data_IF_621448014491
#
_entry.id   IF_621448014491
#
_cell.length_a   1.000
_cell.length_b   1.000
_cell.length_c   1.000
_cell.angle_alpha   90.00
_cell.angle_beta   90.00
_cell.angle_gamma   90.00
#
_symmetry.space_group_name_H-M   'P 1'
#
loop_
_entity.id
_entity.type
_entity.pdbx_description
1 polymer ?
#
# COMPACT_ATOMS: atom_id res chain seq x y z
N UNK A 1 -45.52 -0.50 -70.41
CA UNK A 1 -44.20 0.32 -70.15
C UNK A 1 -43.90 0.17 -68.47
N UNK A 2 -42.93 -1.04 -68.26
CA UNK A 2 -43.11 -1.32 -66.77
C UNK A 2 -41.85 -0.77 -66.37
N UNK A 3 -41.73 0.24 -65.64
CA UNK A 3 -40.69 0.88 -64.54
C UNK A 3 -39.95 -0.11 -63.17
N UNK A 4 -38.95 -0.33 -63.82
CA UNK A 4 -37.91 -1.57 -63.01
C UNK A 4 -37.09 -0.20 -61.95
N UNK A 5 -37.70 -0.41 -60.64
CA UNK A 5 -36.90 0.71 -59.70
C UNK A 5 -35.84 -0.36 -59.00
N UNK A 6 -34.20 0.02 -60.02
CA UNK A 6 -33.25 -0.50 -58.54
C UNK A 6 -32.95 0.37 -57.42
N UNK A 7 -33.38 -0.33 -56.51
CA UNK A 7 -32.88 -0.01 -54.91
C UNK A 7 -31.72 -0.46 -54.92
N UNK A 8 -30.69 0.86 -54.79
CA UNK A 8 -29.33 0.73 -54.15
C UNK A 8 -29.12 0.16 -52.85
N UNK A 9 -28.25 -0.55 -52.25
CA UNK A 9 -28.68 -0.88 -50.99
C UNK A 9 -27.07 -0.06 -50.42
N UNK A 10 -27.03 1.14 -49.87
CA UNK A 10 -25.54 1.57 -49.90
C UNK A 10 -25.45 0.77 -48.58
N UNK A 11 -24.36 -0.15 -48.50
CA UNK A 11 -23.83 -1.14 -47.55
C UNK A 11 -22.38 -0.36 -46.55
N UNK A 12 -23.01 0.92 -45.86
CA UNK A 12 -22.40 1.45 -44.67
C UNK A 12 -21.33 0.64 -43.95
N UNK A 13 -20.22 0.41 -44.80
CA UNK A 13 -19.17 -0.43 -43.22
C UNK A 13 -18.90 0.23 -42.34
N UNK A 14 -18.90 0.03 -41.12
CA UNK A 14 -18.45 0.94 -40.58
C UNK A 14 -16.75 0.05 -39.89
N UNK A 15 -16.48 0.73 -40.75
CA UNK A 15 -14.75 0.58 -40.25
C UNK A 15 -14.80 0.85 -39.17
N UNK A 16 -14.13 0.48 -37.36
CA UNK A 16 -14.18 0.98 -36.53
C UNK A 16 -13.10 0.98 -37.11
N UNK A 17 -12.32 2.26 -36.32
CA UNK A 17 -10.75 2.51 -36.51
C UNK A 17 -10.50 1.90 -35.04
N UNK A 18 -9.45 0.92 -34.99
CA UNK A 18 -8.79 0.29 -33.98
C UNK A 18 -8.04 1.70 -33.27
N UNK A 19 -8.89 2.10 -32.11
CA UNK A 19 -7.75 3.15 -31.42
C UNK A 19 -6.66 2.22 -30.99
N UNK A 20 -5.48 2.76 -32.03
CA UNK A 20 -3.81 2.11 -31.33
C UNK A 20 -3.95 3.00 -30.08
N UNK A 21 -3.88 2.11 -29.26
CA UNK A 21 -3.23 2.67 -28.05
C UNK A 21 -1.64 3.56 -28.09
N UNK A 22 -1.93 4.57 -27.52
CA UNK A 22 -0.62 5.49 -27.75
C UNK A 22 0.47 5.34 -26.78
N UNK A 23 0.78 4.01 -25.91
CA UNK A 23 0.75 3.32 -24.67
C UNK A 23 1.85 2.24 -25.59
N UNK A 24 3.06 1.88 -25.37
CA UNK A 24 3.57 0.86 -25.67
C UNK A 24 2.63 -0.80 -24.96
N UNK A 25 2.99 -1.89 -25.77
CA UNK A 25 2.39 -3.34 -25.23
C UNK A 25 2.88 -3.28 -24.03
N UNK A 26 3.64 -2.95 -23.35
CA UNK A 26 4.31 -3.21 -21.49
C UNK A 26 3.06 -2.40 -20.76
N UNK A 27 2.45 -1.08 -21.09
CA UNK A 27 2.06 -0.07 -20.54
C UNK A 27 1.10 -0.64 -20.42
N UNK A 28 0.26 -0.53 -18.88
CA UNK A 28 -0.78 -0.20 -18.27
C UNK A 28 -1.68 0.87 -18.72
N UNK A 29 -2.47 1.00 -19.81
CA UNK A 29 -3.44 2.28 -20.23
C UNK A 29 -4.66 2.14 -19.85
N UNK A 30 -5.76 3.46 -19.75
CA UNK A 30 -7.09 3.42 -19.69
C UNK A 30 -7.43 2.73 -18.30
N UNK A 31 -6.86 3.15 -17.08
CA UNK A 31 -6.92 3.38 -15.79
C UNK A 31 -8.36 4.35 -15.41
N UNK A 32 -9.30 3.55 -14.89
CA UNK A 32 -10.61 4.26 -15.13
C UNK A 32 -10.99 3.97 -13.22
N UNK A 33 -11.35 5.08 -12.45
CA UNK A 33 -12.35 5.29 -11.35
C UNK A 33 -13.63 4.30 -10.86
N UNK A 34 -13.92 3.13 -11.10
CA UNK A 34 -14.94 3.02 -10.92
C UNK A 34 -15.99 3.98 -10.27
N UNK A 35 -17.22 4.26 -11.09
CA UNK A 35 -18.27 4.87 -10.55
C UNK A 35 -18.77 4.65 -9.17
N UNK A 36 -19.28 5.59 -7.94
CA UNK A 36 -19.48 5.31 -6.95
C UNK A 36 -18.98 4.63 -5.47
N UNK A 37 -17.58 4.28 -6.38
CA UNK A 37 -16.68 3.17 -5.83
C UNK A 37 -15.54 3.90 -4.37
N UNK A 38 -15.44 5.03 -5.29
CA UNK A 38 -14.00 5.89 -4.59
C UNK A 38 -14.60 6.98 -3.82
N UNK A 39 -13.74 7.11 -2.47
CA UNK A 39 -12.79 6.24 -2.15
C UNK A 39 -12.92 4.79 -1.59
N UNK A 40 -12.29 4.16 -1.61
CA UNK A 40 -12.57 2.40 -1.40
C UNK A 40 -12.22 2.34 -0.05
N UNK A 41 -11.77 3.28 0.35
CA UNK A 41 -11.28 3.96 2.12
C UNK A 41 -11.53 5.19 2.82
N UNK A 42 -11.84 5.41 3.60
CA UNK A 42 -12.33 6.88 4.14
C UNK A 42 -11.81 6.73 5.61
N UNK A 43 -11.30 7.62 6.51
CA UNK A 43 -11.11 7.99 7.92
C UNK A 43 -12.70 7.35 8.37
N UNK A 44 -12.14 6.65 9.20
CA UNK A 44 -13.58 6.36 10.14
C UNK A 44 -13.44 6.93 12.11
N UNK A 45 -14.16 7.77 12.47
CA UNK A 45 -13.97 7.85 13.79
C UNK A 45 -14.97 6.89 14.62
N UNK A 46 -15.49 6.04 14.61
CA UNK A 46 -15.91 4.89 14.57
C UNK A 46 -15.37 3.70 15.41
N UNK A 47 -14.08 3.62 14.97
CA UNK A 47 -13.12 2.27 15.31
C UNK A 47 -12.17 3.02 16.25
N UNK A 48 -11.96 2.45 17.70
CA UNK A 48 -11.11 2.20 18.62
C UNK A 48 -10.00 1.07 18.49
N UNK A 49 -9.01 1.48 19.52
CA UNK A 49 -7.74 0.84 19.45
C UNK A 49 -7.19 1.18 20.71
N UNK A 50 -7.01 -0.01 21.09
CA UNK A 50 -6.16 0.51 22.77
C UNK A 50 -4.31 0.55 22.14
N UNK A 51 -3.89 1.46 22.67
CA UNK A 51 -2.71 2.27 21.97
C UNK A 51 -1.35 2.22 23.27
N UNK A 52 -1.11 0.67 22.85
CA UNK A 52 0.33 0.14 23.54
C UNK A 52 1.01 1.70 24.20
N UNK A 53 1.25 2.84 23.46
CA UNK A 53 2.37 3.80 23.71
C UNK A 53 1.74 4.93 24.24
N UNK A 54 0.29 5.07 24.25
CA UNK A 54 -0.64 5.94 25.00
C UNK A 54 -0.91 5.61 26.26
N UNK A 55 -1.12 3.99 26.74
CA UNK A 55 -1.97 3.68 27.60
C UNK A 55 -3.32 4.00 27.31
N UNK A 56 -4.21 4.31 26.60
CA UNK A 56 -5.15 4.48 25.88
C UNK A 56 -6.11 4.42 24.72
N UNK A 57 -7.47 4.18 24.93
CA UNK A 57 -8.34 3.79 23.42
C UNK A 57 -7.91 5.22 22.60
N UNK A 58 -7.77 5.36 21.48
CA UNK A 58 -7.69 5.86 20.15
C UNK A 58 -8.38 5.78 19.37
N UNK A 59 -9.00 6.78 18.58
CA UNK A 59 -9.65 6.30 16.91
C UNK A 59 -8.46 6.80 15.97
N UNK A 60 -7.93 5.56 15.85
CA UNK A 60 -6.82 5.82 15.01
C UNK A 60 -6.93 5.82 13.83
N UNK A 61 -7.92 5.89 13.12
CA UNK A 61 -7.94 6.41 11.73
C UNK A 61 -9.45 7.12 11.54
N UNK A 62 -9.22 8.10 12.23
CA UNK A 62 -9.94 9.46 12.33
C UNK A 62 -9.73 10.42 11.34
N UNK A 63 -8.59 10.65 11.25
CA UNK A 63 -8.59 12.09 10.50
C UNK A 63 -7.87 11.40 8.82
N UNK A 64 -7.11 10.89 8.43
CA UNK A 64 -6.78 10.57 7.01
C UNK A 64 -6.76 8.97 6.64
N UNK A 65 -6.46 8.63 5.78
CA UNK A 65 -6.08 7.23 5.44
C UNK A 65 -5.73 7.30 3.78
N UNK A 66 -4.58 6.95 3.37
CA UNK A 66 -3.95 6.94 2.51
C UNK A 66 -2.73 6.29 2.02
N UNK A 67 -1.56 6.61 1.18
CA UNK A 67 -0.41 5.84 0.62
C UNK A 67 -0.62 4.24 1.37
N UNK A 68 -1.29 3.37 0.35
CA UNK A 68 -1.49 1.89 0.59
C UNK A 68 -0.29 1.73 -0.26
N UNK A 69 -0.40 -0.09 0.56
CA UNK A 69 0.43 -0.90 -0.60
C UNK A 69 -1.28 -2.09 -0.61
N UNK A 70 -1.20 -2.69 -1.78
CA UNK A 70 -1.66 -3.58 -1.61
C UNK A 70 -1.24 -5.12 -2.68
N UNK A 71 -1.48 -6.22 -2.48
CA UNK A 71 -0.90 -7.80 -2.49
C UNK A 71 -2.12 -8.54 -2.42
N UNK A 72 -1.96 -9.77 -2.96
CA UNK A 72 -2.79 -10.87 -2.42
C UNK A 72 -2.56 -11.95 -1.80
N UNK A 73 -3.65 -12.11 -0.94
CA UNK A 73 -3.19 -13.32 0.10
C UNK A 73 -4.62 -13.91 0.13
N UNK A 74 -4.27 -15.35 -0.22
CA UNK A 74 -5.89 -16.65 0.11
C UNK A 74 -6.66 -15.97 -0.73
N UNK A 75 -5.67 -15.57 -2.15
CA UNK A 75 -7.17 -15.19 -3.44
C UNK A 75 -8.00 -14.13 -3.33
N UNK A 76 -7.30 -13.11 -2.12
CA UNK A 76 -8.02 -12.13 -1.70
C UNK A 76 -7.08 -11.01 -1.91
N UNK A 77 -7.62 -9.66 -2.50
CA UNK A 77 -6.66 -8.32 -2.68
C UNK A 77 -6.84 -7.89 -1.50
N UNK A 78 -5.72 -7.38 -0.93
CA UNK A 78 -5.43 -7.08 0.51
C UNK A 78 -4.62 -5.87 0.24
N UNK A 79 -5.10 -4.86 0.75
CA UNK A 79 -4.62 -3.27 1.10
C UNK A 79 -3.76 -3.02 2.80
N UNK A 80 -3.03 -3.01 2.66
CA UNK A 80 -2.41 -2.30 3.87
C UNK A 80 -2.28 -0.71 3.63
N UNK A 81 -2.95 0.04 4.43
CA UNK A 81 -3.06 1.43 4.28
C UNK A 81 -2.48 2.21 4.95
N UNK A 82 -2.08 3.40 5.29
CA UNK A 82 -1.93 4.35 6.36
C UNK A 82 -2.96 4.78 6.70
N UNK A 83 -2.89 5.14 8.13
CA UNK A 83 -4.37 5.67 8.28
C UNK A 83 -3.45 6.65 9.62
N UNK A 84 -4.29 7.91 10.28
CA UNK A 84 -3.75 9.01 10.92
C UNK A 84 -4.97 9.05 12.14
N UNK A 85 -4.28 9.16 13.33
CA UNK A 85 -5.48 9.24 14.42
C UNK A 85 -5.92 10.93 14.39
N UNK A 86 -6.62 11.09 15.57
CA UNK A 86 -6.94 13.12 15.59
C UNK A 86 -5.60 13.70 16.70
N UNK A 87 -4.59 12.88 17.20
CA UNK A 87 -3.75 13.25 18.13
C UNK A 87 -3.35 14.87 17.66
N UNK A 88 -2.98 15.38 16.57
CA UNK A 88 -2.65 16.84 16.27
C UNK A 88 -3.19 16.91 15.21
N UNK A 89 -2.61 18.42 14.36
CA UNK A 89 -3.29 18.73 13.50
C UNK A 89 -2.08 19.05 12.17
N UNK A 90 -2.72 18.56 11.00
CA UNK A 90 -1.58 18.07 10.06
C UNK A 90 -0.80 16.75 9.78
N UNK A 91 -0.60 16.04 8.81
CA UNK A 91 0.35 15.38 8.29
C UNK A 91 1.92 15.55 8.84
N UNK A 92 2.03 14.02 9.15
CA UNK A 92 3.45 14.27 9.74
C UNK A 92 3.79 14.59 11.16
N UNK A 93 2.69 15.17 12.16
CA UNK A 93 2.36 15.80 13.29
C UNK A 93 1.32 14.52 14.43
N UNK A 94 0.78 13.61 13.61
CA UNK A 94 -0.28 12.76 14.30
C UNK A 94 0.35 11.47 13.75
N UNK A 95 -0.18 10.58 14.88
CA UNK A 95 0.15 9.07 14.74
C UNK A 95 -0.11 8.10 13.49
N UNK A 96 1.00 8.23 12.65
CA UNK A 96 0.25 6.41 11.89
C UNK A 96 0.51 5.03 12.50
N UNK A 97 -0.44 4.42 11.99
CA UNK A 97 -0.60 3.07 12.09
C UNK A 97 -0.84 2.65 10.82
N UNK A 98 -0.95 1.13 10.40
CA UNK A 98 -1.09 0.76 9.48
C UNK A 98 -2.79 -0.01 9.62
N UNK A 99 -3.39 0.03 8.47
CA UNK A 99 -5.31 -0.59 8.84
C UNK A 99 -4.51 -2.10 7.41
N UNK A 100 -5.86 -3.10 7.96
CA UNK A 100 -5.62 -4.11 6.52
C UNK A 100 -7.21 -3.96 6.25
N UNK A 101 -7.03 -4.66 5.23
CA UNK A 101 -8.70 -4.48 3.86
C UNK A 101 -8.08 -5.53 3.36
N UNK A 102 -9.22 -6.01 2.87
CA UNK A 102 -9.47 -6.97 2.11
C UNK A 102 -10.75 -7.68 0.99
N UNK A 103 -10.47 -7.70 -0.23
CA UNK A 103 -11.83 -8.09 -1.24
C UNK A 103 -11.61 -8.79 -2.05
N UNK A 104 -12.76 -9.50 -1.63
CA UNK A 104 -12.56 -10.68 -3.15
C UNK A 104 -13.01 -10.17 -4.66
N UNK A 105 -13.18 -8.76 -4.81
CA UNK A 105 -13.36 -8.30 -5.91
C UNK A 105 -12.31 -6.88 -6.18
N UNK A 106 -11.60 -6.85 -5.19
CA UNK A 106 -11.07 -5.44 -5.40
C UNK A 106 -11.61 -4.30 -5.39
N UNK A 107 -12.89 -4.38 -5.35
CA UNK A 107 -13.78 -2.92 -5.11
C UNK A 107 -14.59 -2.79 -3.72
N UNK A 108 -14.87 -3.50 -3.28
CA UNK A 108 -15.53 -3.73 -1.87
C UNK A 108 -14.66 -4.36 -0.45
N UNK A 109 -14.12 -3.34 0.04
CA UNK A 109 -13.23 -4.17 1.15
C UNK A 109 -14.12 -3.76 2.40
N UNK A 110 -13.22 -4.91 3.06
CA UNK A 110 -13.54 -5.02 4.37
C UNK A 110 -12.58 -5.13 5.44
N UNK A 111 -12.45 -3.89 6.18
CA UNK A 111 -11.64 -3.46 7.30
C UNK A 111 -11.77 -4.23 8.40
N UNK A 112 -10.07 -4.80 9.15
CA UNK A 112 -9.96 -5.03 10.33
C UNK A 112 -10.84 -3.36 10.95
N UNK A 113 -11.24 -3.80 12.42
CA UNK A 113 -11.50 -2.49 13.59
C UNK A 113 -10.11 -2.06 14.02
N UNK A 114 -9.13 -2.55 14.00
CA UNK A 114 -8.20 -2.56 14.67
C UNK A 114 -6.61 -2.05 13.59
N UNK A 115 -5.80 -1.68 14.11
CA UNK A 115 -4.36 -1.54 13.71
C UNK A 115 -3.96 -3.10 13.66
N UNK A 116 -3.07 -3.36 12.46
CA UNK A 116 -2.44 -4.28 12.35
C UNK A 116 -0.84 -4.16 12.30
N UNK A 117 -0.35 -3.36 11.99
CA UNK A 117 0.78 -2.62 12.59
C UNK A 117 1.28 -1.33 13.06
N UNK A 118 1.80 -0.95 13.84
CA UNK A 118 2.13 0.40 14.84
C UNK A 118 2.92 0.61 15.94
N UNK A 119 3.13 1.54 16.17
CA UNK A 119 4.63 2.17 16.95
C UNK A 119 3.86 0.78 18.59
N UNK A 120 5.19 0.76 18.96
CA UNK A 120 4.80 -1.11 20.09
C UNK A 120 5.75 -0.90 21.23
N UNK A 121 5.74 -0.85 22.36
CA UNK A 121 6.73 -1.74 23.45
C UNK A 121 7.73 -2.40 22.90
N UNK A 122 8.23 -2.15 22.29
CA UNK A 122 9.28 -2.79 21.18
C UNK A 122 10.57 -2.36 20.97
N UNK A 123 11.91 -3.30 20.54
CA UNK A 123 12.65 -2.75 19.78
C UNK A 123 12.96 -1.25 19.09
N UNK A 124 11.90 -0.92 18.39
CA UNK A 124 11.47 -0.27 17.69
C UNK A 124 10.96 0.87 17.87
N UNK A 125 10.42 1.30 19.22
CA UNK A 125 9.70 2.11 20.06
C UNK A 125 10.57 3.46 20.16
N UNK A 126 11.81 3.61 19.97
CA UNK A 126 12.16 5.05 19.93
C UNK A 126 12.32 5.43 18.25
N UNK A 127 12.17 4.96 17.53
CA UNK A 127 12.76 5.35 16.31
C UNK A 127 10.63 5.98 15.58
N UNK A 128 10.13 5.02 16.40
CA UNK A 128 8.37 5.22 15.99
C UNK A 128 7.79 5.79 16.52
N UNK A 129 8.26 5.81 17.58
CA UNK A 129 7.02 7.23 18.75
C UNK A 129 7.64 8.23 18.93
N UNK A 130 6.63 9.13 19.01
CA UNK A 130 5.47 9.50 18.37
C UNK A 130 4.98 9.38 17.02
N UNK A 131 5.57 9.44 16.02
CA UNK A 131 5.23 10.05 14.67
C UNK A 131 4.44 8.33 14.20
N UNK A 132 4.79 7.81 14.17
CA UNK A 132 4.11 6.05 13.96
C UNK A 132 5.03 5.62 13.18
N UNK A 133 4.14 4.67 12.36
CA UNK A 133 4.49 3.42 10.96
C UNK A 133 3.80 4.35 9.77
N UNK A 134 4.45 4.46 8.71
CA UNK A 134 3.86 5.14 7.61
C UNK A 134 4.08 4.41 6.07
N UNK A 135 3.45 4.83 5.43
CA UNK A 135 3.76 4.37 3.63
C UNK A 135 4.24 2.97 3.48
N UNK A 136 3.72 1.86 3.73
CA UNK A 136 4.00 0.56 3.14
C UNK A 136 4.26 0.22 1.94
N UNK A 137 4.85 -0.37 1.71
CA UNK A 137 5.46 -0.73 0.40
C UNK A 137 5.81 -2.54 0.72
N UNK A 138 4.70 -3.80 0.16
CA UNK A 138 4.80 -5.13 -0.24
C UNK A 138 5.45 -5.83 -1.00
N UNK A 139 6.12 -6.76 -0.91
CA UNK A 139 6.63 -7.79 -1.99
C UNK A 139 6.39 -9.24 -1.30
N UNK A 140 5.74 -10.36 -1.90
CA UNK A 140 6.41 -11.73 -1.75
C UNK A 140 7.01 -12.20 -2.00
N UNK A 141 7.68 -13.13 -1.28
CA UNK A 141 8.54 -14.19 -1.83
C UNK A 141 8.21 -15.43 -2.64
N UNK A 142 9.03 -16.21 -2.92
CA UNK A 142 8.44 -17.41 -3.83
C UNK A 142 8.13 -18.77 -2.44
N UNK A 143 8.58 -17.97 -1.37
CA UNK A 143 8.08 -19.18 -0.22
C UNK A 143 6.66 -18.87 0.38
N UNK A 144 6.31 -17.41 -0.22
CA UNK A 144 5.33 -17.13 0.68
C UNK A 144 5.18 -16.14 1.67
N UNK A 145 6.46 -15.76 1.76
CA UNK A 145 7.01 -14.73 3.03
C UNK A 145 6.68 -13.34 2.71
N UNK A 146 5.82 -12.22 3.23
CA UNK A 146 5.91 -11.22 2.91
C UNK A 146 6.57 -10.53 3.03
N UNK A 147 7.68 -9.31 2.80
CA UNK A 147 8.73 -8.40 3.15
C UNK A 147 7.52 -6.91 3.05
N UNK A 148 7.98 -5.97 3.95
CA UNK A 148 6.91 -4.86 4.03
C UNK A 148 8.33 -3.80 4.37
N UNK A 149 8.63 -2.44 3.50
CA UNK A 149 9.32 -1.62 3.75
C UNK A 149 8.36 -0.92 3.94
N UNK A 150 8.70 0.02 5.05
CA UNK A 150 7.56 1.29 5.53
C UNK A 150 8.38 2.14 6.07
N UNK A 151 7.89 3.44 6.30
CA UNK A 151 8.71 4.66 7.16
C UNK A 151 8.78 4.55 8.68
N UNK A 152 9.74 4.66 9.62
CA UNK A 152 9.69 4.79 10.99
C UNK A 152 9.91 5.89 11.03
N UNK A 153 8.79 7.06 11.76
CA UNK A 153 8.59 8.44 12.19
C UNK A 153 8.61 8.50 13.68
N UNK A 154 9.55 9.24 13.82
CA UNK A 154 9.10 9.81 15.09
C UNK A 154 9.77 11.45 15.75
N UNK A 155 9.00 11.64 14.53
CA UNK A 155 8.57 13.14 14.49
C UNK A 155 10.16 14.37 14.44
N UNK A 156 11.24 13.35 14.38
CA UNK A 156 12.41 14.39 14.31
C UNK A 156 12.94 13.47 12.67
N UNK A 157 13.06 12.53 12.77
CA UNK A 157 13.63 11.15 11.63
C UNK A 157 12.99 10.40 11.37
N UNK A 158 12.78 10.22 10.02
CA UNK A 158 12.39 9.67 9.08
C UNK A 158 13.13 8.08 8.73
N UNK A 159 12.81 7.07 9.05
CA UNK A 159 13.82 5.86 8.29
C UNK A 159 13.02 4.94 7.51
N UNK A 160 13.77 4.49 6.63
CA UNK A 160 13.55 3.23 6.07
C UNK A 160 13.84 2.21 6.95
N UNK A 161 12.46 1.17 7.05
CA UNK A 161 12.45 -0.03 7.98
C UNK A 161 11.88 -1.06 7.05
N UNK A 162 12.51 -2.33 7.75
CA UNK A 162 12.14 -3.53 7.14
C UNK A 162 11.07 -4.18 7.62
N UNK A 163 9.79 -4.70 7.55
CA UNK A 163 8.91 -5.74 8.81
C UNK A 163 8.84 -7.16 7.80
N UNK A 164 8.27 -8.31 8.26
CA UNK A 164 8.42 -9.29 7.38
C UNK A 164 6.59 -9.99 8.62
N UNK A 165 6.02 -10.86 7.55
CA UNK A 165 4.83 -11.58 7.93
C UNK A 165 4.35 -12.68 6.98
N UNK A 166 3.90 -13.86 7.55
CA UNK A 166 3.25 -14.86 6.87
C UNK A 166 1.54 -14.54 6.64
N UNK A 167 0.97 -13.68 7.21
CA UNK A 167 -0.70 -13.93 6.89
C UNK A 167 -0.95 -12.11 6.67
N UNK A 168 0.27 -10.91 6.77
CA UNK A 168 0.06 -9.75 6.67
C UNK A 168 -0.75 -8.82 8.03
N UNK A 169 -1.03 -9.60 8.83
CA UNK A 169 -1.61 -8.95 9.99
C UNK A 169 -0.56 -9.56 11.35
N UNK A 170 0.18 -10.00 11.21
CA UNK A 170 0.87 -10.32 12.34
C UNK A 170 2.75 -9.82 11.88
N UNK A 171 3.44 -8.79 12.43
CA UNK A 171 4.56 -8.61 11.82
C UNK A 171 5.79 -8.90 12.62
N UNK A 172 6.53 -9.24 11.98
CA UNK A 172 8.19 -8.86 12.84
C UNK A 172 8.86 -8.19 12.22
N UNK A 173 9.37 -6.78 13.20
CA UNK A 173 10.07 -5.92 12.95
C UNK A 173 11.25 -6.29 12.94
N UNK A 174 12.19 -5.58 12.02
CA UNK A 174 13.51 -5.81 11.62
C UNK A 174 14.56 -4.25 11.54
N UNK A 175 13.61 -3.32 11.94
CA UNK A 175 14.22 -2.01 12.24
C UNK A 175 14.55 -1.32 10.71
N UNK A 176 15.81 -0.26 10.91
CA UNK A 176 15.84 0.38 9.67
C UNK A 176 16.23 -0.43 8.70
N UNK A 177 16.81 -0.13 7.64
CA UNK A 177 16.71 -1.23 6.26
C UNK A 177 18.52 -0.86 6.01
N UNK A 178 18.99 0.55 6.71
CA UNK A 178 20.52 0.56 6.41
C UNK A 178 21.17 1.17 7.62
N UNK A 179 20.37 0.01 8.64
CA UNK A 179 21.14 -0.22 9.96
C UNK A 179 22.70 -0.78 9.96
N UNK A 180 22.93 -1.29 9.23
CA UNK A 180 24.40 -2.51 8.93
C UNK A 180 25.22 -1.84 7.46
N UNK A 181 24.21 -1.43 6.63
CA UNK A 181 24.93 -0.92 5.93
C UNK A 181 26.19 -0.11 5.73
N UNK A 182 27.06 -0.35 5.08
CA UNK A 182 28.78 0.52 5.45
C UNK A 182 28.99 0.25 6.90
N UNK A 183 28.70 -0.60 7.47
CA UNK A 183 29.07 0.01 9.24
C UNK A 183 27.82 0.94 9.70
N UNK A 184 26.66 0.66 9.08
CA UNK A 184 25.52 2.13 9.96
C UNK A 184 25.93 2.95 9.61
N UNK A 185 26.41 3.51 8.35
CA UNK A 185 26.97 5.05 8.18
C UNK A 185 25.65 5.40 7.63
N UNK A 186 24.76 4.49 7.07
CA UNK A 186 23.64 5.76 6.32
C UNK A 186 22.28 5.21 7.32
N UNK A 187 22.23 5.13 8.44
CA UNK A 187 21.28 4.62 9.99
C UNK A 187 20.36 6.06 10.06
N UNK A 188 21.14 7.09 9.60
CA UNK A 188 20.90 8.71 10.29
C UNK A 188 20.21 9.67 8.80
N UNK A 189 20.59 8.65 8.34
CA UNK A 189 19.76 9.38 6.94
C UNK A 189 18.52 9.28 6.26
N UNK A 190 17.94 10.48 6.24
CA UNK A 190 16.48 11.31 6.17
C UNK A 190 16.20 10.13 4.93
N UNK A 191 15.29 8.93 5.25
CA UNK A 191 15.32 7.96 3.80
C UNK A 191 13.62 7.46 4.35
N UNK A 192 12.87 7.42 2.94
CA UNK A 192 11.43 7.04 2.71
C UNK A 192 10.89 6.37 1.64
N UNK A 193 10.06 5.53 1.48
CA UNK A 193 9.50 5.48 0.26
C UNK A 193 10.40 4.79 -0.80
N UNK A 194 10.31 3.66 -0.25
CA UNK A 194 11.45 2.24 -0.83
C UNK A 194 10.31 1.66 -1.91
N UNK A 195 10.92 1.03 -2.93
CA UNK A 195 10.16 -0.29 -3.60
C UNK A 195 10.83 -1.55 -3.58
N UNK A 196 10.92 -2.51 -3.58
CA UNK A 196 11.60 -3.27 -3.34
C UNK A 196 11.45 -4.22 -4.71
N UNK A 197 12.70 -4.86 -5.26
CA UNK A 197 13.11 -5.62 -6.20
C UNK A 197 12.94 -6.80 -6.03
N UNK A 198 11.90 -7.33 -6.97
CA UNK A 198 11.54 -8.80 -7.34
C UNK A 198 11.83 -9.72 -8.27
N UNK A 199 12.76 -8.71 -8.82
CA UNK A 199 13.22 -9.43 -10.50
C UNK A 199 13.97 -10.54 -10.02
N UNK A 200 14.11 -11.95 -10.70
CA UNK A 200 14.87 -13.30 -10.66
C UNK A 200 15.84 -12.12 -11.56
N UNK A 201 17.31 -12.70 -10.53
CA UNK A 201 18.71 -12.67 -10.92
C UNK A 201 19.12 -14.33 -10.98
N UNK A 202 19.44 -14.37 -12.37
CA UNK A 202 19.89 -15.75 -12.81
C UNK A 202 19.09 -17.14 -12.19
N UNK A 203 17.94 -16.70 -12.19
CA UNK A 203 16.54 -17.76 -11.62
C UNK A 203 16.61 -17.30 -10.33
N UNK A 204 17.36 -16.92 -9.92
CA UNK A 204 16.92 -16.80 -8.28
C UNK A 204 16.54 -15.21 -8.02
N UNK A 205 15.24 -15.26 -7.10
CA UNK A 205 14.73 -13.98 -6.59
C UNK A 205 15.95 -13.24 -5.57
N UNK A 206 16.39 -12.32 -5.70
CA UNK A 206 16.89 -11.59 -5.50
C UNK A 206 15.78 -10.20 -4.69
N UNK A 207 15.76 -10.58 -3.36
CA UNK A 207 15.16 -9.51 -2.22
C UNK A 207 16.39 -8.54 -2.01
N UNK A 208 16.90 -7.39 -2.33
CA UNK A 208 17.74 -7.35 -1.61
C UNK A 208 18.19 -7.46 -0.17
N UNK A 209 18.97 -7.68 0.28
CA UNK A 209 19.19 -8.52 1.87
C UNK A 209 20.31 -7.40 1.96
N UNK A 210 19.95 -5.95 2.38
CA UNK A 210 20.81 -5.40 2.75
C UNK A 210 21.61 -5.81 4.15
N UNK A 211 22.51 -6.58 3.99
CA UNK A 211 23.22 -7.56 5.18
C UNK A 211 24.20 -5.93 5.39
#
# INVERSE_FOLDING_TARGET
>A
IAYLLMAAALVTSCGGKKQTSEFPDWAWADFQRPEGINPIISPDTTTFFYCPMRQDSVAWEASDTFNPAATVYNGKVVVLYRAEDNSATGIGSRTSRLGYASSDDGLHFKRMSVPVFYPADDSQKELENPGGCEDPRVAVTEDGLYVMHYTQWNRKQARLAVATSRDLQTWEKHGPAFAKAYNGRFIDEFSKSASIVTQLIDGKQVIAKID
#
